data_IF_336929965858
#
_entry.id   IF_336929965858
#
_cell.length_a   1.000
_cell.length_b   1.000
_cell.length_c   1.000
_cell.angle_alpha   90.00
_cell.angle_beta   90.00
_cell.angle_gamma   90.00
#
_symmetry.space_group_name_H-M   'P 1'
#
loop_
_entity.id
_entity.type
_entity.pdbx_description
1 polymer ?
#
# COMPACT_ATOMS: atom_id res chain seq x y z
N UNK A 1 2.01 17.20 -12.12
CA UNK A 1 0.72 16.83 -12.05
C UNK A 1 0.33 16.32 -10.80
N UNK A 2 -0.98 16.85 -10.52
CA UNK A 2 -1.61 16.81 -9.34
C UNK A 2 -2.85 15.33 -8.97
N UNK A 3 -1.99 14.43 -8.56
CA UNK A 3 -2.40 13.18 -8.39
C UNK A 3 -3.86 13.19 -7.39
N UNK A 4 -4.79 12.99 -7.82
CA UNK A 4 -6.36 13.25 -7.05
C UNK A 4 -6.51 12.26 -5.73
N UNK A 5 -6.89 12.81 -5.06
CA UNK A 5 -7.00 11.66 -3.20
C UNK A 5 -7.08 10.40 -3.84
N UNK A 6 -8.43 10.13 -4.73
CA UNK A 6 -9.11 8.67 -5.05
C UNK A 6 -7.95 8.10 -5.88
N UNK A 7 -7.32 8.93 -7.14
CA UNK A 7 -6.08 8.49 -7.93
C UNK A 7 -4.92 7.49 -7.02
N UNK A 8 -4.50 8.29 -5.96
CA UNK A 8 -3.24 8.20 -5.01
C UNK A 8 -4.24 6.47 -4.38
N UNK A 9 -5.28 6.56 -3.87
CA UNK A 9 -6.11 5.23 -3.24
C UNK A 9 -6.22 3.72 -3.92
N UNK A 10 -6.56 4.64 -5.72
CA UNK A 10 -6.06 3.18 -6.48
C UNK A 10 -5.35 2.67 -6.79
N UNK A 11 -4.18 3.58 -7.32
CA UNK A 11 -2.96 3.40 -7.67
C UNK A 11 -2.21 2.31 -6.35
N UNK A 12 -2.24 2.70 -5.09
CA UNK A 12 -2.04 2.04 -4.46
C UNK A 12 -2.41 0.48 -3.74
N UNK A 13 -3.69 0.72 -4.14
CA UNK A 13 -4.85 -0.64 -3.96
C UNK A 13 -4.35 -1.40 -4.87
N UNK A 14 -4.01 -1.17 -6.26
CA UNK A 14 -2.97 -2.24 -7.49
C UNK A 14 -2.40 -2.75 -6.99
N UNK A 15 -1.18 -1.46 -6.63
CA UNK A 15 0.07 -2.02 -6.01
C UNK A 15 0.13 -2.81 -5.05
N UNK A 16 -0.66 -3.02 -4.16
CA UNK A 16 -0.99 -4.20 -2.48
C UNK A 16 -1.25 -5.29 -2.93
N UNK A 17 -2.13 -5.53 -4.68
CA UNK A 17 -2.86 -5.84 -4.96
C UNK A 17 -2.20 -7.28 -5.51
N UNK A 18 -0.99 -6.28 -6.66
CA UNK A 18 0.19 -7.40 -7.17
C UNK A 18 1.74 -7.52 -6.52
N UNK A 19 1.56 -7.21 -4.76
CA UNK A 19 2.50 -7.30 -4.02
C UNK A 19 3.09 -8.99 -4.36
N UNK A 20 2.35 -10.12 -4.47
CA UNK A 20 2.80 -11.16 -4.24
C UNK A 20 3.27 -11.81 -5.86
N UNK A 21 2.97 -10.58 -6.32
CA UNK A 21 3.62 -11.17 -8.02
C UNK A 21 4.54 -10.69 -7.75
N UNK A 22 4.98 -9.46 -7.49
CA UNK A 22 6.22 -8.65 -7.70
C UNK A 22 6.91 -9.58 -6.13
N UNK A 23 6.95 -10.04 -5.34
CA UNK A 23 7.47 -10.96 -4.78
C UNK A 23 7.81 -12.14 -5.49
N UNK A 24 7.18 -12.87 -5.98
CA UNK A 24 7.69 -13.70 -6.38
C UNK A 24 8.45 -13.73 -8.06
N UNK A 25 8.38 -12.76 -8.43
CA UNK A 25 9.27 -12.33 -9.83
C UNK A 25 10.42 -11.75 -9.19
N UNK A 26 10.60 -11.36 -7.87
CA UNK A 26 12.05 -10.45 -6.81
C UNK A 26 12.66 -12.25 -6.80
N UNK A 27 11.67 -13.42 -6.27
CA UNK A 27 12.87 -14.09 -6.14
C UNK A 27 13.61 -15.07 -6.98
N UNK A 28 12.90 -14.80 -8.75
CA UNK A 28 13.03 -15.28 -9.83
C UNK A 28 14.18 -14.52 -10.65
N UNK A 29 14.73 -13.78 -9.73
CA UNK A 29 15.03 -12.09 -10.32
C UNK A 29 15.09 -11.79 -11.51
N UNK A 30 13.42 -11.65 -11.51
CA UNK A 30 12.74 -11.11 -13.09
C UNK A 30 11.81 -9.81 -13.07
N UNK A 31 12.43 -9.08 -11.91
CA UNK A 31 12.18 -7.48 -11.60
C UNK A 31 12.42 -6.56 -12.75
N UNK A 32 11.89 -5.76 -13.47
CA UNK A 32 12.52 -4.92 -13.98
C UNK A 32 12.81 -3.61 -13.00
N UNK A 33 13.62 -2.19 -13.70
CA UNK A 33 13.76 -1.85 -12.10
C UNK A 33 13.05 -0.81 -12.67
N UNK A 34 12.11 -0.77 -12.54
CA UNK A 34 11.00 0.48 -11.73
C UNK A 34 9.88 -0.55 -11.26
N UNK A 35 9.68 -2.32 -11.23
CA UNK A 35 9.04 -3.05 -10.53
C UNK A 35 9.75 -3.22 -8.82
N UNK A 36 11.75 -2.86 -8.83
CA UNK A 36 12.76 -2.98 -8.40
C UNK A 36 11.99 -1.51 -7.22
N UNK A 37 11.99 -0.39 -7.57
CA UNK A 37 11.38 0.49 -7.29
C UNK A 37 10.39 0.52 -6.30
N UNK A 38 9.09 -0.20 -7.34
CA UNK A 38 7.82 -0.22 -6.27
C UNK A 38 7.27 -0.91 -5.67
N UNK A 39 8.65 -2.57 -5.77
CA UNK A 39 8.46 -3.12 -4.10
C UNK A 39 9.34 -2.63 -2.87
N UNK A 40 10.58 -1.75 -3.41
CA UNK A 40 11.06 -0.96 -2.16
C UNK A 40 10.64 -0.12 -1.76
N UNK A 41 9.79 0.85 -2.63
CA UNK A 41 8.94 1.52 -2.28
C UNK A 41 7.85 0.87 -1.03
N UNK A 42 7.15 0.36 -1.58
CA UNK A 42 5.96 -0.15 -0.53
C UNK A 42 6.50 -1.07 0.46
N UNK A 43 7.68 -1.74 0.55
CA UNK A 43 8.25 -2.23 1.53
C UNK A 43 8.79 -1.40 2.80
N UNK A 44 9.27 -0.27 1.93
CA UNK A 44 9.39 0.88 2.85
C UNK A 44 8.28 1.95 3.49
N UNK A 45 7.54 1.72 2.52
CA UNK A 45 5.90 2.57 3.21
C UNK A 45 5.22 1.69 4.25
N UNK A 46 5.47 0.48 4.06
CA UNK A 46 4.37 -0.41 5.19
C UNK A 46 5.25 -0.88 6.31
N UNK A 47 6.60 -0.38 6.37
CA UNK A 47 7.42 -0.22 7.59
C UNK A 47 7.25 0.94 8.36
N UNK A 48 6.70 1.84 7.48
CA UNK A 48 6.33 3.30 8.46
C UNK A 48 5.32 3.11 9.04
N UNK A 49 4.19 2.24 8.55
CA UNK A 49 3.01 2.15 9.19
C UNK A 49 3.10 1.69 10.48
N UNK A 50 2.11 2.28 11.51
CA UNK A 50 2.10 1.40 13.02
C UNK A 50 1.77 -0.12 12.87
N UNK A 51 2.05 -0.37 13.82
CA UNK A 51 1.76 -1.93 14.39
C UNK A 51 0.27 -2.73 14.12
N UNK A 52 -0.65 -1.67 14.57
CA UNK A 52 -2.32 -1.75 14.12
C UNK A 52 -2.54 -1.71 12.41
N UNK A 53 -1.87 -0.45 12.32
CA UNK A 53 -2.35 -0.52 10.51
C UNK A 53 -1.56 -1.14 9.93
N UNK A 54 -0.66 -1.68 10.19
CA UNK A 54 0.48 -3.16 9.19
C UNK A 54 -0.49 -4.14 9.48
N UNK A 55 -0.64 -4.79 10.46
CA UNK A 55 -2.03 -5.67 10.65
C UNK A 55 -3.09 -5.85 9.95
N UNK A 56 -3.81 -4.25 9.81
CA UNK A 56 -5.28 -4.30 9.11
C UNK A 56 -5.16 -4.19 7.36
N UNK A 57 -3.75 -3.80 7.22
CA UNK A 57 -3.33 -4.34 5.99
C UNK A 57 -3.15 -5.34 5.45
N UNK A 58 -2.33 -6.07 6.16
CA UNK A 58 -1.91 -7.90 6.13
C UNK A 58 -3.19 -8.53 6.30
N UNK A 59 -4.23 -8.22 6.87
CA UNK A 59 -5.45 -8.96 6.69
C UNK A 59 -6.55 -8.86 5.89
N UNK A 60 -6.22 -7.34 4.96
CA UNK A 60 -7.21 -7.17 3.86
C UNK A 60 -6.23 -7.39 2.80
N UNK A 61 -5.18 -7.36 2.67
CA UNK A 61 -4.44 -7.55 0.98
C UNK A 61 -3.81 -8.73 0.98
N UNK A 62 -2.79 -9.44 1.88
CA UNK A 62 -2.22 -10.39 2.07
C UNK A 62 -3.00 -11.76 2.60
N UNK A 63 -3.73 -12.05 3.55
CA UNK A 63 -5.04 -12.70 4.32
C UNK A 63 -6.26 -12.99 3.66
N UNK A 64 -6.31 -11.96 3.04
CA UNK A 64 -7.96 -12.04 2.22
C UNK A 64 -9.03 -11.58 2.85
N UNK A 65 -9.65 -11.52 4.34
CA UNK A 65 -10.18 -11.16 4.84
C UNK A 65 -11.19 -10.21 4.99
N UNK A 66 -12.29 -10.33 5.05
CA UNK A 66 -13.39 -9.34 4.86
C UNK A 66 -13.32 -8.12 5.72
N UNK A 67 -14.14 -7.11 5.26
CA UNK A 67 -14.15 -6.19 6.52
C UNK A 67 -15.29 -6.81 8.20
N UNK A 68 -15.60 -7.23 8.07
CA UNK A 68 -16.76 -8.27 9.04
C UNK A 68 -15.58 -9.04 9.68
N UNK A 69 -15.06 -9.78 9.13
CA UNK A 69 -13.73 -10.83 9.84
C UNK A 69 -12.74 -9.94 10.75
N UNK A 70 -12.03 -8.62 9.66
CA UNK A 70 -11.32 -7.89 10.29
C UNK A 70 -11.86 -7.25 11.81
N UNK A 71 -12.77 -6.73 11.31
CA UNK A 71 -13.83 -6.55 12.40
C UNK A 71 -13.87 -6.87 13.90
N UNK A 72 -14.62 -8.46 13.67
CA UNK A 72 -14.31 -9.48 14.85
C UNK A 72 -13.07 -9.69 15.23
N UNK A 73 -11.85 -10.02 14.53
CA UNK A 73 -10.54 -9.73 14.47
C UNK A 73 -9.53 -9.01 15.69
N UNK A 74 -9.91 -7.68 15.25
CA UNK A 74 -9.53 -6.38 15.91
C UNK A 74 -10.19 -5.96 17.02
N UNK A 75 -11.54 -6.25 17.35
CA UNK A 75 -12.98 -5.70 18.48
C UNK A 75 -13.20 -4.10 18.11
N UNK A 76 -13.08 -4.07 16.05
CA UNK A 76 -13.73 -2.45 16.01
C UNK A 76 -15.19 -2.58 15.00
N UNK A 77 -15.45 -1.11 15.00
CA UNK A 77 -16.59 -1.65 14.24
C UNK A 77 -16.50 -2.01 12.49
N UNK A 78 -17.20 -2.85 11.88
CA UNK A 78 -16.59 -2.66 10.28
C UNK A 78 -16.90 -0.98 9.91
N UNK A 79 -17.62 0.18 10.42
CA UNK A 79 -17.56 1.08 9.63
C UNK A 79 -16.13 1.64 9.89
N UNK A 80 -15.47 1.51 10.99
CA UNK A 80 -14.07 1.55 11.59
C UNK A 80 -12.98 1.31 10.44
N UNK A 81 -13.58 0.21 10.21
CA UNK A 81 -12.42 -1.06 9.13
C UNK A 81 -12.17 -0.07 8.00
N UNK A 82 -13.07 0.07 7.47
CA UNK A 82 -13.60 0.93 6.26
C UNK A 82 -12.88 1.83 6.23
N UNK A 83 -13.29 3.02 6.89
CA UNK A 83 -12.48 4.29 7.41
C UNK A 83 -10.94 4.32 7.05
N UNK A 84 -10.16 3.51 8.28
CA UNK A 84 -8.95 3.16 8.52
C UNK A 84 -7.79 2.42 7.44
N UNK A 85 -8.67 1.54 6.75
CA UNK A 85 -8.25 0.74 5.15
C UNK A 85 -7.92 1.66 4.89
N UNK A 86 -9.26 2.83 3.84
CA UNK A 86 -8.94 3.93 3.11
C UNK A 86 -7.64 5.59 3.58
N UNK A 87 -7.69 5.17 4.63
CA UNK A 87 -6.77 6.37 5.74
C UNK A 87 -5.43 5.81 5.02
N UNK A 88 -5.39 4.67 5.73
CA UNK A 88 -3.52 3.43 5.87
C UNK A 88 -3.38 3.31 4.47
N UNK A 89 -4.10 3.43 3.38
CA UNK A 89 -4.00 3.12 1.92
C UNK A 89 -3.42 4.75 1.03
N UNK A 90 -3.62 5.64 1.75
CA UNK A 90 -3.50 7.20 1.51
C UNK A 90 -2.09 7.69 1.84
N UNK A 91 -1.93 6.65 3.30
CA UNK A 91 -0.60 7.45 3.48
C UNK A 91 0.43 6.51 2.91
N UNK A 92 0.01 4.97 2.45
CA UNK A 92 0.89 4.39 2.01
C UNK A 92 1.18 4.87 0.15
N UNK A 93 0.07 5.24 -0.03
CA UNK A 93 0.76 6.38 -1.21
C UNK A 93 1.12 7.66 -1.49
N UNK A 94 1.12 8.27 -0.15
CA UNK A 94 1.76 9.50 -0.28
C UNK A 94 3.04 9.16 -0.30
N UNK A 95 3.67 7.92 0.63
CA UNK A 95 5.36 7.86 0.49
C UNK A 95 5.93 7.52 -0.28
N UNK A 96 4.89 6.93 -0.81
CA UNK A 96 5.54 6.04 -2.49
C UNK A 96 5.90 7.01 -3.77
N UNK A 97 4.86 7.61 -3.80
CA UNK A 97 4.37 8.74 -4.50
C UNK A 97 4.55 9.90 -4.11
N UNK A 98 4.65 10.61 -3.20
CA UNK A 98 4.77 11.88 -2.19
C UNK A 98 6.13 12.29 -2.86
N UNK A 99 7.08 11.11 -2.93
CA UNK A 99 8.69 11.31 -3.41
C UNK A 99 8.40 11.57 -4.82
N UNK A 100 7.65 11.34 -5.87
CA UNK A 100 7.68 11.56 -7.08
C UNK A 100 7.83 12.86 -7.69
N UNK A 101 7.15 13.89 -6.54
CA UNK A 101 7.29 15.40 -6.73
C UNK A 101 8.58 15.39 -6.35
N UNK A 102 9.38 15.38 -5.62
CA UNK A 102 10.75 15.78 -5.46
C UNK A 102 11.38 15.27 -6.18
N UNK A 103 11.52 14.01 -6.82
CA UNK A 103 12.05 13.39 -7.75
C UNK A 103 12.40 14.10 -9.57
N UNK A 104 11.17 14.19 -9.70
CA UNK A 104 10.31 14.99 -11.50
C UNK A 104 10.91 16.12 -11.01
N UNK A 105 10.73 17.12 -9.89
CA UNK A 105 11.35 18.31 -9.84
C UNK A 105 13.21 18.44 -9.65
N UNK A 106 13.74 17.45 -9.98
CA UNK A 106 14.91 16.88 -9.93
C UNK A 106 15.59 17.25 -10.97
N UNK A 107 14.06 16.61 -12.09
CA UNK A 107 14.95 16.37 -13.59
C UNK A 107 14.33 17.20 -14.40
N UNK A 108 13.61 18.49 -14.16
CA UNK A 108 13.38 19.85 -14.76
C UNK A 108 14.71 20.66 -14.29
#
# INVERSE_FOLDING_TARGET
MFLYKKEIINRTKELLKNAPNLKEKSQKNKLTLLEHYEINSLIRALNALQLEDQKLIAYKYFENKTKKQIAEIMFISVKIVGRKIDEIILKIGHIIYGIEKEVWNLIE
#
